data_IF_774504713779
#
_entry.id   IF_774504713779
#
_cell.length_a   1.000
_cell.length_b   1.000
_cell.length_c   1.000
_cell.angle_alpha   90.00
_cell.angle_beta   90.00
_cell.angle_gamma   90.00
#
_symmetry.space_group_name_H-M   'P 1'
#
loop_
_entity.id
_entity.type
_entity.pdbx_description
1 polymer ?
#
# COMPACT_ATOMS: atom_id res chain seq x y z
N UNK A 1 15.35 4.87 -3.54
CA UNK A 1 14.18 4.82 -2.43
C UNK A 1 15.06 5.17 -0.92
N UNK A 2 16.37 4.47 -0.45
CA UNK A 2 16.78 4.74 0.88
C UNK A 2 17.01 6.19 0.95
N UNK A 3 18.12 6.73 0.03
CA UNK A 3 17.67 8.85 -0.01
C UNK A 3 17.04 8.91 0.44
N UNK A 4 16.17 9.08 -0.51
CA UNK A 4 14.74 10.01 -0.63
C UNK A 4 14.12 9.58 0.95
N UNK A 5 14.13 8.36 1.00
CA UNK A 5 13.09 8.20 2.79
C UNK A 5 14.19 8.82 3.83
N UNK A 6 15.34 8.42 3.68
CA UNK A 6 16.42 8.89 4.98
C UNK A 6 16.49 10.48 4.90
N UNK A 7 16.28 11.21 4.10
CA UNK A 7 16.41 12.81 3.60
C UNK A 7 14.99 13.36 4.39
N UNK A 8 13.80 12.70 3.90
CA UNK A 8 12.72 13.58 3.66
C UNK A 8 12.21 13.08 5.06
N UNK A 9 10.72 13.63 5.45
CA UNK A 9 9.78 13.54 6.32
C UNK A 9 8.71 13.22 5.56
N UNK A 10 8.31 12.94 6.67
CA UNK A 10 6.26 11.81 6.44
C UNK A 10 5.97 13.08 6.65
N UNK A 11 4.52 12.87 5.78
CA UNK A 11 3.70 14.60 5.89
C UNK A 11 2.47 13.67 6.40
N UNK A 12 1.78 12.51 5.68
CA UNK A 12 0.23 11.91 5.91
C UNK A 12 0.71 10.65 5.87
N UNK A 13 0.39 9.47 6.65
CA UNK A 13 -0.08 7.85 6.41
C UNK A 13 -1.59 7.58 6.61
N UNK A 14 -2.23 6.82 5.60
CA UNK A 14 -3.65 6.60 5.46
C UNK A 14 -3.69 5.21 6.27
N UNK A 15 -4.53 4.86 6.92
CA UNK A 15 -4.87 3.60 7.75
C UNK A 15 -6.38 2.94 7.16
N UNK A 16 -6.64 2.41 6.45
CA UNK A 16 -7.91 1.60 6.21
C UNK A 16 -7.95 0.29 6.97
N UNK A 17 -9.01 0.01 7.57
CA UNK A 17 -8.86 -1.61 8.39
C UNK A 17 -10.37 -1.94 7.76
N UNK A 18 -10.60 -3.54 7.84
CA UNK A 18 -11.64 -4.25 6.92
C UNK A 18 -11.27 -5.62 7.70
N UNK A 19 -12.09 -5.86 7.74
CA UNK A 19 -12.70 -7.67 7.54
C UNK A 19 -12.00 -8.49 6.27
N UNK A 20 -11.90 -9.74 5.60
CA UNK A 20 -11.62 -10.38 4.52
C UNK A 20 -12.70 -9.93 3.39
N UNK A 21 -14.20 -9.62 3.52
CA UNK A 21 -15.14 -9.30 2.87
C UNK A 21 -14.58 -7.59 2.41
N UNK A 22 -13.87 -7.09 3.06
CA UNK A 22 -13.78 -5.50 2.52
C UNK A 22 -14.96 -4.59 3.32
N UNK A 23 -15.29 -5.51 4.40
CA UNK A 23 -15.89 -4.40 5.41
C UNK A 23 -15.51 -3.58 6.60
N UNK A 24 -15.80 -2.55 6.33
CA UNK A 24 -15.17 -1.35 6.91
C UNK A 24 -15.70 -1.12 8.59
N UNK A 25 -14.86 -1.07 9.33
CA UNK A 25 -15.22 -1.18 11.08
C UNK A 25 -16.37 -0.04 11.13
N UNK A 26 -16.98 -0.61 12.28
CA UNK A 26 -18.28 0.39 12.62
C UNK A 26 -18.03 0.90 13.77
N UNK A 27 -17.51 0.26 14.47
CA UNK A 27 -16.89 0.86 15.98
C UNK A 27 -18.17 1.10 17.26
N UNK A 28 -19.03 0.12 16.66
CA UNK A 28 -20.49 0.07 17.16
C UNK A 28 -21.48 1.30 16.91
N UNK A 29 -21.27 1.86 16.15
CA UNK A 29 -21.77 3.45 15.65
C UNK A 29 -22.60 2.81 13.94
N UNK A 30 -22.79 3.90 13.19
CA UNK A 30 -23.78 3.73 12.07
C UNK A 30 -23.12 4.32 11.02
N UNK A 31 -21.54 4.19 11.12
CA UNK A 31 -20.33 5.11 10.63
C UNK A 31 -18.99 4.16 10.31
N UNK A 32 -18.61 4.19 9.35
CA UNK A 32 -17.26 3.24 8.68
C UNK A 32 -16.39 4.23 8.90
N UNK A 33 -15.16 4.09 9.16
CA UNK A 33 -13.99 4.65 9.44
C UNK A 33 -12.58 3.92 9.00
N UNK A 34 -12.07 5.39 8.61
CA UNK A 34 -10.85 5.15 7.92
C UNK A 34 -10.09 6.44 8.62
N UNK A 35 -8.60 5.97 8.77
CA UNK A 35 -7.31 6.88 9.40
C UNK A 35 -6.84 7.58 8.58
N UNK A 36 -6.80 8.72 8.77
CA UNK A 36 -5.30 9.24 8.09
C UNK A 36 -4.67 10.61 9.47
N UNK A 37 -3.04 9.73 9.58
CA UNK A 37 -2.69 10.34 10.41
C UNK A 37 -1.51 11.77 9.55
N UNK A 38 -1.92 13.00 10.29
CA UNK A 38 -1.14 13.76 9.89
C UNK A 38 -0.45 14.30 10.73
N UNK A 39 1.25 14.15 10.30
CA UNK A 39 2.65 14.39 10.91
C UNK A 39 2.94 15.74 11.08
N UNK A 40 3.55 16.30 12.43
CA UNK A 40 4.19 17.71 12.84
C UNK A 40 5.53 17.74 12.43
N UNK A 41 6.34 16.72 11.95
CA UNK A 41 7.59 16.71 11.94
C UNK A 41 8.28 17.03 10.71
N UNK A 42 8.04 17.62 9.66
CA UNK A 42 8.02 18.41 8.34
C UNK A 42 7.68 20.01 9.10
N UNK A 43 8.41 20.59 8.41
CA UNK A 43 8.88 22.33 8.55
C UNK A 43 9.51 22.29 7.22
N UNK A 44 8.41 23.45 6.36
CA UNK A 44 8.71 23.64 4.86
C UNK A 44 9.80 24.43 5.08
N UNK A 45 10.02 25.58 6.18
CA UNK A 45 11.31 26.31 5.97
C UNK A 45 12.21 25.67 6.81
N UNK A 46 12.50 24.50 6.67
CA UNK A 46 14.09 23.70 7.23
C UNK A 46 14.47 22.30 6.64
N UNK A 47 13.14 22.16 6.23
CA UNK A 47 13.41 20.24 5.80
C UNK A 47 13.57 20.27 4.39
N UNK A 48 13.97 19.69 3.77
CA UNK A 48 14.15 19.23 2.53
C UNK A 48 12.82 18.55 1.69
N UNK A 49 12.09 19.23 0.75
CA UNK A 49 11.47 18.76 -0.28
C UNK A 49 10.95 19.01 -1.43
N UNK A 50 10.56 18.65 -2.39
CA UNK A 50 9.99 18.86 -4.00
C UNK A 50 8.88 19.67 -3.73
N UNK A 51 9.28 20.66 -4.31
CA UNK A 51 8.45 21.93 -5.03
C UNK A 51 6.85 21.81 -5.64
N UNK A 52 7.45 20.76 -5.91
CA UNK A 52 5.79 20.29 -7.09
C UNK A 52 5.11 19.39 -6.30
N UNK A 53 5.68 18.34 -5.54
CA UNK A 53 4.87 17.96 -4.60
C UNK A 53 4.51 18.36 -3.27
N UNK A 54 4.91 19.07 -2.84
CA UNK A 54 4.23 20.76 -1.93
C UNK A 54 2.94 20.83 -2.46
N UNK A 55 3.16 21.91 -3.78
CA UNK A 55 2.14 22.47 -3.84
C UNK A 55 0.89 21.64 -4.15
N UNK A 56 1.11 20.30 -5.23
CA UNK A 56 0.05 19.28 -5.37
C UNK A 56 -0.31 19.38 -3.71
N UNK A 57 -0.16 18.76 -3.13
CA UNK A 57 -0.16 18.32 -1.92
C UNK A 57 -1.22 19.52 -0.83
N UNK A 58 -0.74 20.99 -1.06
CA UNK A 58 -1.39 21.87 -0.77
C UNK A 58 -2.76 22.63 -1.52
N UNK A 59 -2.53 22.17 -2.52
CA UNK A 59 -3.72 21.77 -3.84
C UNK A 59 -4.58 21.12 -3.55
N UNK A 60 -4.26 19.51 -3.29
CA UNK A 60 -5.72 18.89 -2.23
C UNK A 60 -5.86 19.14 -0.73
N UNK A 61 -5.71 19.95 -0.45
CA UNK A 61 -6.41 20.72 0.77
C UNK A 61 -5.14 20.32 2.03
N UNK A 62 -4.07 19.38 2.18
CA UNK A 62 -3.61 19.47 3.38
C UNK A 62 -2.75 20.46 3.67
N UNK A 63 -2.98 20.93 4.89
CA UNK A 63 -2.24 22.56 5.57
C UNK A 63 -1.83 22.21 6.14
N UNK A 64 -0.13 22.31 5.91
CA UNK A 64 1.29 22.05 6.61
C UNK A 64 1.13 23.32 7.15
N UNK A 65 0.85 24.05 7.64
CA UNK A 65 0.77 24.92 8.75
C UNK A 65 0.03 24.07 10.02
N UNK A 66 -1.11 23.57 9.91
CA UNK A 66 -1.79 23.23 11.12
C UNK A 66 -1.47 21.66 11.23
N UNK A 67 -0.27 20.89 10.23
CA UNK A 67 -0.10 19.94 10.74
C UNK A 67 1.32 19.97 11.81
N UNK A 68 2.13 20.98 11.07
CA UNK A 68 3.12 21.55 12.26
C UNK A 68 2.76 22.00 13.53
N UNK A 69 1.70 22.23 14.07
CA UNK A 69 1.02 22.99 15.47
C UNK A 69 0.12 21.91 16.05
N UNK A 70 -0.66 21.27 15.50
CA UNK A 70 -1.74 20.13 15.90
C UNK A 70 -1.42 18.34 15.53
N UNK A 71 -0.15 18.21 14.72
CA UNK A 71 -0.20 16.71 13.74
C UNK A 71 0.39 16.43 14.96
N UNK A 72 0.72 14.79 14.87
CA UNK A 72 0.98 13.95 15.88
C UNK A 72 2.40 13.30 15.41
N UNK A 73 3.53 14.15 16.22
CA UNK A 73 4.78 13.27 16.99
C UNK A 73 5.29 11.93 16.36
N UNK A 74 6.04 11.83 14.93
CA UNK A 74 6.24 10.74 14.56
C UNK A 74 6.79 9.22 15.66
N UNK A 75 7.42 10.17 16.44
CA UNK A 75 8.03 9.60 17.81
C UNK A 75 6.80 8.99 18.93
N UNK A 76 5.84 9.38 19.02
CA UNK A 76 4.69 9.21 19.88
C UNK A 76 4.27 7.95 18.93
N UNK A 77 3.57 8.56 17.54
CA UNK A 77 3.17 7.30 16.76
C UNK A 77 4.04 6.16 16.87
N UNK A 78 5.39 5.99 16.80
CA UNK A 78 6.23 5.22 16.99
C UNK A 78 6.15 3.92 18.14
N UNK A 79 6.21 5.03 19.37
CA UNK A 79 5.83 4.34 20.39
C UNK A 79 4.67 3.88 21.29
N UNK A 80 3.09 4.33 20.39
CA UNK A 80 1.98 3.77 20.51
C UNK A 80 2.18 2.27 19.45
N UNK A 81 2.65 1.97 18.25
CA UNK A 81 2.64 1.24 17.47
C UNK A 81 3.81 0.11 18.14
N UNK A 82 4.65 0.62 17.94
CA UNK A 82 5.75 -0.75 18.73
C UNK A 82 5.20 -0.96 20.52
N UNK A 83 4.45 -0.05 21.46
CA UNK A 83 3.69 -0.43 22.49
C UNK A 83 2.16 -2.16 21.89
N UNK A 84 1.93 -1.47 21.02
CA UNK A 84 0.83 -2.62 20.16
C UNK A 84 1.27 -3.01 19.50
N UNK A 85 2.58 -3.58 19.17
CA UNK A 85 3.15 -4.65 18.39
C UNK A 85 2.53 -5.61 18.01
N UNK A 86 2.67 -6.26 19.01
CA UNK A 86 2.03 -7.62 19.24
C UNK A 86 0.41 -8.02 18.13
N UNK A 87 -0.05 -6.74 18.24
CA UNK A 87 -1.57 -6.22 17.20
C UNK A 87 -0.72 -6.50 15.49
N UNK A 88 0.65 -5.54 15.41
CA UNK A 88 1.12 -5.18 13.89
C UNK A 88 1.77 -6.30 13.47
N UNK A 89 2.11 -7.34 14.25
CA UNK A 89 3.08 -8.59 13.49
C UNK A 89 2.42 -9.61 14.19
N UNK A 90 0.89 -9.64 14.04
CA UNK A 90 -0.20 -11.05 14.34
C UNK A 90 -0.02 -11.83 13.37
N UNK A 91 0.15 -12.73 13.21
CA UNK A 91 -0.27 -13.81 11.96
C UNK A 91 -1.82 -14.02 11.55
N UNK A 92 -2.51 -12.81 11.95
CA UNK A 92 -3.86 -12.56 11.56
C UNK A 92 -4.40 -11.54 10.57
N UNK A 93 -2.90 -10.48 10.64
CA UNK A 93 -2.99 -9.41 9.85
C UNK A 93 -2.70 -9.50 8.49
N UNK A 94 -3.19 -8.88 7.34
CA UNK A 94 -2.62 -8.99 6.40
C UNK A 94 -2.23 -7.38 5.89
N UNK A 95 -1.33 -6.73 5.49
CA UNK A 95 -0.70 -5.82 4.66
C UNK A 95 -0.51 -5.54 3.04
N UNK A 96 -2.25 -4.48 3.06
CA UNK A 96 -2.02 -4.07 1.42
C UNK A 96 -1.74 -2.69 1.12
N UNK A 97 -0.43 -2.57 0.50
CA UNK A 97 -0.17 -1.35 -0.78
C UNK A 97 -0.32 -1.29 -2.18
N UNK A 98 0.18 -0.01 -2.78
CA UNK A 98 0.02 0.14 -3.64
C UNK A 98 1.63 1.00 -4.10
N UNK A 99 2.46 -0.09 -4.63
CA UNK A 99 4.02 0.65 -5.05
C UNK A 99 4.43 1.00 -3.48
N UNK A 100 4.19 0.17 -2.52
CA UNK A 100 4.68 0.25 -0.91
C UNK A 100 6.20 0.52 -0.22
N UNK A 101 6.74 0.48 -1.61
CA UNK A 101 8.26 0.63 -0.87
C UNK A 101 8.52 1.75 -0.21
N UNK A 102 8.87 2.86 -0.96
CA UNK A 102 8.63 4.17 -0.25
C UNK A 102 7.45 4.18 1.23
N UNK A 103 6.18 3.82 1.48
CA UNK A 103 4.93 3.72 2.51
C UNK A 103 5.92 2.95 3.69
N UNK A 104 6.54 1.32 4.07
CA UNK A 104 7.10 0.76 4.34
C UNK A 104 8.21 1.68 4.62
N UNK A 105 9.38 2.02 3.78
CA UNK A 105 10.85 2.74 4.36
C UNK A 105 10.38 3.57 5.30
N UNK A 106 9.00 4.69 4.88
CA UNK A 106 8.96 5.31 6.34
C UNK A 106 8.28 5.13 7.46
N UNK A 107 7.60 4.24 7.35
CA UNK A 107 7.25 3.58 8.59
C UNK A 107 7.93 2.66 9.33
N UNK A 108 9.40 2.20 9.03
CA UNK A 108 10.13 1.45 9.56
C UNK A 108 11.44 2.71 10.28
N UNK A 109 11.46 3.55 9.48
CA UNK A 109 12.36 4.83 9.79
C UNK A 109 11.94 5.82 11.33
N UNK A 110 10.41 4.96 11.12
CA UNK A 110 9.92 5.99 12.18
C UNK A 110 9.63 5.18 13.59
N UNK A 111 9.66 3.98 13.32
CA UNK A 111 9.90 3.12 14.68
C UNK A 111 10.97 2.29 14.70
N UNK A 112 12.49 2.76 13.97
CA UNK A 112 13.57 2.64 14.23
C UNK A 112 14.10 3.63 14.77
N UNK A 113 13.71 4.77 14.15
CA UNK A 113 14.72 6.09 14.22
C UNK A 113 16.33 6.21 13.82
N UNK A 114 16.04 5.50 12.97
CA UNK A 114 17.69 5.40 12.15
C UNK A 114 17.62 5.19 10.95
N UNK A 115 18.55 5.23 9.78
CA UNK A 115 18.26 5.39 8.01
C UNK A 115 18.10 3.63 8.31
N UNK A 116 17.17 3.72 6.83
CA UNK A 116 17.56 2.39 6.48
C UNK A 116 18.75 1.42 5.99
N UNK A 117 18.22 0.35 6.02
CA UNK A 117 19.35 -0.42 6.06
C UNK A 117 19.96 -0.21 4.18
N UNK A 118 20.92 -0.28 4.08
CA UNK A 118 22.08 -0.16 2.81
C UNK A 118 21.63 -1.52 1.99
N UNK A 119 20.99 -2.24 2.25
CA UNK A 119 21.01 -3.48 1.62
C UNK A 119 19.01 -4.19 1.80
N UNK A 120 18.79 -4.70 0.42
CA UNK A 120 17.39 -4.94 0.29
C UNK A 120 17.27 -6.14 1.09
N UNK A 121 17.63 -7.18 1.64
CA UNK A 121 17.69 -8.46 2.28
C UNK A 121 17.03 -7.71 3.52
N UNK A 122 18.27 -7.04 4.58
CA UNK A 122 18.02 -6.46 5.75
C UNK A 122 16.75 -5.36 5.90
N UNK A 123 16.60 -4.42 5.31
CA UNK A 123 15.66 -3.76 4.39
C UNK A 123 13.86 -5.08 4.60
N UNK A 124 13.63 -5.57 3.47
CA UNK A 124 12.81 -6.55 3.73
C UNK A 124 12.41 -7.16 5.00
N UNK A 125 13.64 -7.61 5.63
CA UNK A 125 13.77 -8.09 6.83
C UNK A 125 13.41 -7.65 7.67
N UNK A 126 13.28 -6.36 8.00
CA UNK A 126 12.86 -5.17 9.03
C UNK A 126 10.99 -5.39 8.55
N UNK A 127 10.66 -5.20 7.08
CA UNK A 127 9.44 -5.31 7.10
C UNK A 127 8.80 -6.27 7.40
N UNK A 128 9.09 -7.88 7.48
CA UNK A 128 8.88 -9.28 7.85
C UNK A 128 8.57 -8.68 9.42
N UNK A 129 9.60 -8.26 9.86
CA UNK A 129 9.46 -8.16 11.41
C UNK A 129 8.74 -7.29 11.82
N UNK A 130 8.37 -6.09 11.31
CA UNK A 130 7.31 -5.22 11.80
C UNK A 130 5.84 -5.35 11.21
N UNK A 131 5.93 -5.81 10.16
CA UNK A 131 4.22 -6.28 9.63
C UNK A 131 4.18 -7.51 9.24
N UNK A 132 5.01 -8.83 9.38
CA UNK A 132 4.73 -9.85 9.29
C UNK A 132 4.95 -10.39 7.70
N UNK A 133 4.45 -11.51 7.48
CA UNK A 133 4.57 -12.26 5.87
C UNK A 133 3.71 -12.12 5.46
N UNK A 134 2.29 -11.53 5.36
CA UNK A 134 1.46 -11.46 4.50
C UNK A 134 1.15 -9.66 4.51
N UNK A 135 1.93 -9.77 3.47
CA UNK A 135 2.32 -8.00 2.81
C UNK A 135 2.14 -8.29 0.86
N UNK A 136 1.03 -7.46 0.73
CA UNK A 136 0.54 -7.66 -0.63
C UNK A 136 0.75 -5.97 -1.35
N UNK A 137 1.74 -6.03 -2.11
CA UNK A 137 1.70 -4.87 -3.26
C UNK A 137 0.50 -4.99 -4.42
N UNK A 138 -0.46 -4.34 -4.50
CA UNK A 138 -1.80 -4.01 -5.30
C UNK A 138 -1.08 -3.87 -6.29
N UNK A 139 0.11 -3.21 -6.81
CA UNK A 139 0.50 -2.99 -8.09
C UNK A 139 0.90 -3.52 -8.84
N UNK A 140 1.97 -4.59 -8.12
CA UNK A 140 2.86 -5.61 -8.17
C UNK A 140 1.93 -6.78 -8.46
N UNK A 141 1.04 -6.92 -8.44
CA UNK A 141 -0.12 -8.26 -8.67
C UNK A 141 -0.74 -7.97 -9.58
N UNK A 142 -1.43 -6.53 -9.90
CA UNK A 142 -1.85 -6.47 -10.81
C UNK A 142 -0.96 -6.22 -12.57
N UNK A 143 0.29 -5.75 -12.19
CA UNK A 143 0.78 -5.74 -13.15
C UNK A 143 0.86 -6.94 -14.02
N UNK A 144 1.21 -7.56 -13.77
CA UNK A 144 1.18 -9.05 -14.51
C UNK A 144 0.27 -9.09 -15.40
N UNK A 145 -1.03 -8.61 -15.38
CA UNK A 145 -2.14 -8.41 -16.00
C UNK A 145 -2.08 -7.55 -16.87
N UNK A 146 -2.46 -8.18 -18.35
CA UNK A 146 -1.93 -7.38 -19.83
C UNK A 146 -3.83 -6.45 -19.39
N UNK A 147 -3.24 -5.03 -19.56
CA UNK A 147 -4.50 -3.83 -19.35
C UNK A 147 -4.81 -3.20 -17.88
N UNK A 148 -4.49 -4.30 -16.90
CA UNK A 148 -4.50 -3.30 -15.91
C UNK A 148 -2.80 -2.38 -14.85
N UNK A 149 -2.58 -1.29 -15.99
CA UNK A 149 -1.29 -0.83 -15.50
C UNK A 149 -1.60 0.63 -15.11
N UNK A 150 -0.90 1.69 -14.29
CA UNK A 150 -0.97 2.94 -14.45
C UNK A 150 -0.82 2.76 -12.70
N UNK A 151 -1.12 4.49 -12.17
CA UNK A 151 -1.28 4.62 -11.02
C UNK A 151 -2.80 4.03 -10.25
N UNK A 152 -2.93 4.49 -9.20
CA UNK A 152 -3.90 4.06 -8.12
C UNK A 152 -5.21 3.96 -8.82
N UNK A 153 -5.67 5.36 -8.97
CA UNK A 153 -6.68 6.10 -9.78
C UNK A 153 -7.16 5.45 -10.98
N UNK A 154 -6.21 5.09 -12.26
CA UNK A 154 -6.64 4.63 -13.10
C UNK A 154 -6.92 3.00 -13.06
N UNK A 155 -6.04 2.03 -12.16
CA UNK A 155 -5.94 0.99 -12.41
C UNK A 155 -7.64 0.37 -11.72
N UNK A 156 -8.18 1.35 -9.99
CA UNK A 156 -9.68 1.49 -9.49
C UNK A 156 -10.69 1.96 -10.78
N UNK A 157 -10.72 2.78 -11.71
CA UNK A 157 -11.53 2.95 -12.56
C UNK A 157 -11.84 1.61 -13.29
N UNK A 158 -10.52 1.02 -13.88
CA UNK A 158 -10.60 -0.30 -14.82
C UNK A 158 -11.38 -1.29 -14.40
N UNK A 159 -11.32 -1.55 -12.82
CA UNK A 159 -11.85 -2.63 -11.85
C UNK A 159 -13.53 -1.89 -11.57
N UNK A 160 -13.71 -0.59 -11.91
CA UNK A 160 -15.26 -0.30 -11.81
C UNK A 160 -15.04 0.27 -10.44
N UNK A 161 -14.14 0.83 -9.17
CA UNK A 161 -13.68 1.08 -8.34
C UNK A 161 -13.96 2.30 -8.25
N UNK A 162 -14.95 3.46 -8.26
CA UNK A 162 -14.76 4.75 -7.47
C UNK A 162 -14.21 4.78 -6.07
N UNK A 163 -13.89 6.42 -5.93
CA UNK A 163 -13.57 7.15 -5.19
C UNK A 163 -14.27 7.33 -4.14
N UNK A 164 -15.24 6.99 -3.03
CA UNK A 164 -16.51 7.46 -2.41
C UNK A 164 -16.31 8.53 -1.65
N UNK A 165 -15.19 8.93 -1.07
CA UNK A 165 -14.71 9.49 -0.17
C UNK A 165 -13.23 10.04 -0.11
N UNK A 166 -13.23 11.18 0.58
CA UNK A 166 -12.04 12.21 0.63
C UNK A 166 -11.48 12.37 -0.77
N UNK A 167 -9.99 13.22 -0.83
CA UNK A 167 -9.62 13.48 -1.68
C UNK A 167 -8.60 12.86 -2.01
N UNK A 168 -8.09 12.99 -3.97
CA UNK A 168 -7.33 11.97 -4.12
C UNK A 168 -5.87 12.86 -3.93
N UNK A 169 -4.68 11.68 -3.60
CA UNK A 169 -3.77 12.55 -2.82
C UNK A 169 -3.69 12.86 -1.27
N UNK A 170 -4.34 12.15 -0.98
CA UNK A 170 -4.79 12.26 0.76
C UNK A 170 -4.70 10.74 0.79
N UNK A 171 -3.79 10.84 2.21
CA UNK A 171 -3.17 9.25 2.35
C UNK A 171 -4.39 8.43 3.07
N UNK A 172 -5.56 8.94 3.52
CA UNK A 172 -6.84 8.10 4.37
C UNK A 172 -7.28 7.52 3.39
N UNK A 173 -7.81 9.03 1.94
CA UNK A 173 -8.51 8.03 1.04
C UNK A 173 -8.19 7.52 0.08
N UNK A 174 -6.84 7.68 -0.55
CA UNK A 174 -5.90 6.49 -1.66
C UNK A 174 -5.72 5.22 -0.86
N UNK A 175 -5.88 5.15 0.84
CA UNK A 175 -5.55 4.00 1.32
C UNK A 175 -7.12 3.26 1.74
N UNK A 176 -7.97 4.06 1.37
CA UNK A 176 -9.58 3.03 0.80
C UNK A 176 -9.61 3.16 -0.60
N UNK A 177 -9.09 3.59 -1.08
CA UNK A 177 -9.47 3.60 -2.49
C UNK A 177 -8.44 2.36 -2.46
N UNK A 178 -7.11 2.34 -2.21
CA UNK A 178 -6.47 0.80 -2.52
C UNK A 178 -7.21 -0.53 -2.25
N UNK A 179 -7.27 -0.03 -0.48
CA UNK A 179 -8.34 -1.35 0.08
C UNK A 179 -9.72 -1.97 -0.86
N UNK A 180 -10.55 -1.39 -1.35
CA UNK A 180 -11.59 -1.52 -2.33
C UNK A 180 -11.28 -1.97 -3.53
N UNK A 181 -10.22 -1.34 -4.20
CA UNK A 181 -9.65 -2.32 -5.25
C UNK A 181 -8.85 -3.03 -5.76
N UNK A 182 -8.09 -3.20 -4.32
CA UNK A 182 -7.47 -5.00 -3.87
C UNK A 182 -8.65 -5.71 -3.82
N UNK A 183 -9.60 -5.35 -2.68
CA UNK A 183 -10.76 -6.58 -2.57
C UNK A 183 -11.49 -6.87 -3.76
N UNK A 184 -11.63 -5.78 -4.80
CA UNK A 184 -12.38 -5.88 -5.83
C UNK A 184 -12.11 -6.60 -7.15
N UNK A 185 -10.27 -6.79 -6.67
CA UNK A 185 -9.61 -7.68 -7.59
C UNK A 185 -9.69 -8.80 -7.46
N UNK A 186 -9.36 -9.04 -5.72
CA UNK A 186 -9.43 -10.40 -5.56
C UNK A 186 -11.02 -10.92 -5.85
N UNK A 187 -11.93 -10.26 -5.83
CA UNK A 187 -13.24 -11.01 -6.10
C UNK A 187 -13.72 -11.24 -7.61
N UNK A 188 -12.93 -10.50 -8.64
CA UNK A 188 -12.95 -10.95 -9.89
C UNK A 188 -11.90 -12.03 -10.07
N UNK A 189 -10.49 -12.09 -9.42
CA UNK A 189 -9.56 -12.96 -9.27
C UNK A 189 -10.15 -14.56 -8.79
N UNK A 190 -11.42 -14.44 -8.03
CA UNK A 190 -11.81 -15.69 -7.08
C UNK A 190 -12.76 -16.79 -8.38
N UNK A 191 -13.19 -16.11 -9.22
CA UNK A 191 -13.76 -16.17 -10.98
C UNK A 191 -12.47 -17.01 -11.84
N UNK A 192 -11.11 -16.69 -11.42
CA UNK A 192 -9.95 -17.17 -12.43
C UNK A 192 -9.22 -18.29 -11.38
N UNK A 193 -8.83 -19.21 -11.71
CA UNK A 193 -8.03 -20.20 -10.94
C UNK A 193 -6.67 -19.35 -10.94
N UNK A 194 -6.30 -18.73 -9.52
CA UNK A 194 -5.40 -18.56 -9.23
C UNK A 194 -4.57 -18.29 -8.37
N UNK A 195 -4.24 -19.73 -8.17
CA UNK A 195 -3.86 -20.82 -6.97
C UNK A 195 -2.97 -20.10 -6.04
N UNK A 196 -2.22 -18.90 -6.36
CA UNK A 196 -1.13 -18.79 -5.58
C UNK A 196 -0.89 -16.78 -5.46
N UNK A 197 -1.83 -16.39 -4.73
CA UNK A 197 -1.91 -14.95 -3.72
C UNK A 197 -0.56 -14.86 -2.85
N UNK A 198 -0.54 -16.06 -2.16
CA UNK A 198 0.90 -16.69 -1.66
C UNK A 198 2.10 -16.68 -2.23
N UNK A 199 2.55 -16.70 -3.43
CA UNK A 199 3.19 -16.48 -4.18
C UNK A 199 3.99 -15.19 -4.52
N UNK A 200 2.75 -13.72 -3.82
CA UNK A 200 3.23 -12.76 -4.04
C UNK A 200 3.59 -12.11 -2.41
N UNK A 201 3.49 -12.97 -1.47
CA UNK A 201 4.06 -12.19 0.22
C UNK A 201 4.94 -12.16 -0.09
N UNK A 202 5.34 -10.87 0.81
CA UNK A 202 6.42 -10.16 1.13
C UNK A 202 7.07 -9.20 -0.52
N UNK A 203 6.16 -9.55 -1.15
CA UNK A 203 7.41 -9.12 -1.98
C UNK A 203 6.20 -7.68 -2.90
N UNK A 204 7.68 -6.34 -2.80
CA UNK A 204 7.09 -5.27 -2.98
C UNK A 204 7.40 -4.65 -4.21
N UNK A 205 6.34 -3.92 -5.29
CA UNK A 205 6.85 -3.20 -6.49
C UNK A 205 8.31 -2.42 -6.40
N UNK A 206 8.67 -2.82 -7.79
CA UNK A 206 10.20 -2.14 -8.09
C UNK A 206 11.15 -2.51 -7.02
N UNK A 207 10.97 -3.83 -6.09
CA UNK A 207 12.07 -4.14 -5.37
C UNK A 207 12.54 -5.58 -5.47
N UNK A 208 11.27 -6.15 -5.59
CA UNK A 208 11.21 -7.78 -5.50
C UNK A 208 11.28 -8.50 -7.17
N UNK A 209 11.74 -7.71 -7.91
CA UNK A 209 11.75 -8.13 -9.38
C UNK A 209 12.75 -9.48 -9.67
N UNK A 210 12.45 -10.81 -9.71
CA UNK A 210 13.61 -11.85 -9.70
C UNK A 210 13.90 -12.40 -8.15
N UNK A 211 13.25 -12.18 -7.44
CA UNK A 211 13.41 -12.07 -5.66
C UNK A 211 13.16 -13.68 -5.24
N UNK A 212 13.65 -15.04 -4.48
CA UNK A 212 13.77 -15.59 -4.39
C UNK A 212 12.77 -15.98 -2.62
N UNK A 213 12.12 -15.02 -1.89
CA UNK A 213 12.25 -14.94 -1.04
C UNK A 213 12.93 -15.01 0.44
N UNK A 214 12.61 -15.49 1.49
CA UNK A 214 12.55 -15.65 2.54
C UNK A 214 13.34 -16.76 3.27
N UNK A 215 13.31 -17.88 2.39
CA UNK A 215 13.37 -19.58 2.34
C UNK A 215 14.30 -20.22 1.76
N UNK A 216 15.02 -20.63 2.31
CA UNK A 216 15.69 -21.57 1.42
C UNK A 216 15.65 -23.23 1.53
N UNK A 217 14.17 -23.57 2.39
CA UNK A 217 13.98 -24.36 3.23
C UNK A 217 12.91 -25.44 1.93
N UNK A 218 12.32 -24.58 0.93
CA UNK A 218 11.38 -25.39 -0.05
C UNK A 218 12.09 -25.67 -1.43
N UNK A 219 13.16 -26.64 -2.23
CA UNK A 219 13.80 -26.99 -3.22
C UNK A 219 12.23 -27.44 -3.60
N UNK A 220 11.98 -26.76 -5.35
CA UNK A 220 10.96 -27.08 -5.63
C UNK A 220 9.73 -26.08 -5.88
N UNK A 221 9.92 -24.82 -6.11
CA UNK A 221 8.53 -24.29 -6.62
C UNK A 221 9.16 -23.92 -8.43
N UNK A 222 8.21 -24.33 -8.91
CA UNK A 222 8.70 -24.59 -10.72
C UNK A 222 9.36 -22.69 -11.08
N UNK A 223 10.36 -23.18 -11.72
CA UNK A 223 10.42 -21.16 -12.93
C UNK A 223 9.33 -21.75 -14.03
N UNK A 224 8.62 -22.50 -14.03
CA UNK A 224 7.24 -22.37 -14.96
C UNK A 224 6.76 -21.22 -14.55
N UNK A 225 5.85 -20.20 -15.34
CA UNK A 225 4.44 -19.82 -15.14
C UNK A 225 4.55 -18.43 -14.88
N UNK A 226 5.01 -17.41 -15.10
CA UNK A 226 4.56 -16.04 -15.17
C UNK A 226 3.82 -16.20 -16.04
N UNK A 227 2.97 -17.36 -16.86
CA UNK A 227 2.01 -16.86 -17.56
C UNK A 227 1.51 -15.81 -17.73
N UNK A 228 1.80 -14.66 -18.28
CA UNK A 228 0.55 -13.77 -18.90
C UNK A 228 -0.75 -14.03 -18.73
N UNK A 229 -1.33 -13.68 -17.54
CA UNK A 229 -2.94 -13.78 -18.14
C UNK A 229 -3.29 -14.08 -18.91
N UNK A 230 -4.32 -15.05 -19.02
CA UNK A 230 -4.77 -14.99 -20.87
C UNK A 230 -4.93 -14.04 -21.05
N UNK A 231 -5.06 -13.22 -21.81
CA UNK A 231 -5.86 -11.57 -22.24
C UNK A 231 -7.23 -11.55 -22.68
N UNK A 232 -7.29 -13.22 -23.33
CA UNK A 232 -9.10 -13.24 -23.66
C UNK A 232 -10.07 -13.86 -22.31
N UNK A 233 -9.23 -14.13 -20.87
CA UNK A 233 -10.74 -14.24 -20.16
C UNK A 233 -10.81 -12.84 -19.61
N UNK A 234 -9.81 -12.08 -19.38
CA UNK A 234 -9.81 -11.05 -18.56
C UNK A 234 -10.52 -9.70 -19.71
N UNK A 235 -10.57 -9.91 -21.14
CA UNK A 235 -11.45 -8.97 -21.47
C UNK A 235 -12.74 -9.53 -21.10
N UNK A 236 -13.33 -11.04 -21.22
CA UNK A 236 -14.71 -11.07 -20.97
C UNK A 236 -15.31 -10.68 -19.41
N UNK A 237 -14.72 -11.10 -18.30
CA UNK A 237 -14.84 -10.28 -17.17
C UNK A 237 -14.28 -8.74 -17.30
N UNK A 238 -13.68 -8.12 -17.88
CA UNK A 238 -14.13 -6.30 -18.22
C UNK A 238 -15.32 -6.33 -19.02
N UNK A 239 -15.80 -7.17 -19.98
CA UNK A 239 -16.72 -7.08 -20.98
C UNK A 239 -18.40 -7.26 -20.56
N UNK A 240 -18.25 -8.34 -19.21
CA UNK A 240 -19.48 -8.71 -18.52
C UNK A 240 -19.61 -7.76 -17.96
N UNK A 241 -18.82 -6.67 -17.33
CA UNK A 241 -19.01 -5.68 -16.00
C UNK A 241 -19.18 -4.68 -17.10
N UNK A 242 -19.39 -4.51 -18.16
CA UNK A 242 -20.02 -3.24 -19.38
C UNK A 242 -18.96 -2.09 -19.55
N UNK A 243 -17.84 -2.67 -19.59
CA UNK A 243 -16.54 -1.55 -19.92
C UNK A 243 -16.55 -1.86 -21.66
N UNK A 244 -17.57 -1.38 -22.19
CA UNK A 244 -17.36 -0.96 -24.08
C UNK A 244 -16.21 -0.19 -24.05
N UNK A 245 -15.42 -0.15 -24.26
CA UNK A 245 -14.31 0.72 -25.16
C UNK A 245 -14.67 1.91 -26.29
N UNK A 246 -15.60 2.41 -25.88
CA UNK A 246 -15.62 3.52 -26.69
C UNK A 246 -14.31 3.94 -27.48
N UNK A 247 -13.68 3.73 -28.77
CA UNK A 247 -12.63 4.21 -29.33
C UNK A 247 -12.12 5.66 -29.30
#
# INVERSE_FOLDING_TARGET
MKYNVDLLKIIQLGMTLSDSQGNLPTLGTEFHYVWQCNFRDFNIEHDPYNNESIELLERQGIDLKKNREKGIDSSDFAWMVLSSRHFFSNSSLSWITFHGACDFGFLIKILTRRELPCDMGSFLGMVRLFFGVRVYDTKLMMGSISGLRGGLERVAKLLGVERTTGRRHQAGSDSLLNLQTFVRFKDSCANLDLENMNAYEGMLFGLCVGWRGFDQSHPHVHTRGYERLNTSQMKSLLTDNGFESSR
#
